data_IF_861162186752
#
_entry.id   IF_861162186752
#
_cell.length_a   1.000
_cell.length_b   1.000
_cell.length_c   1.000
_cell.angle_alpha   90.00
_cell.angle_beta   90.00
_cell.angle_gamma   90.00
#
_symmetry.space_group_name_H-M   'P 1'
#
loop_
_entity.id
_entity.type
_entity.pdbx_description
1 polymer ?
#
# COMPACT_ATOMS: atom_id res chain seq x y z
N UNK A 1 23.69 16.53 42.92
CA UNK A 1 25.04 16.24 41.70
C UNK A 1 24.95 14.81 40.81
N UNK A 2 24.34 15.08 39.69
CA UNK A 2 24.65 14.03 39.09
C UNK A 2 25.84 13.82 38.47
N UNK A 3 25.35 11.92 38.76
CA UNK A 3 27.04 11.42 38.70
C UNK A 3 27.01 11.49 37.05
N UNK A 4 28.59 11.26 37.26
CA UNK A 4 29.06 11.29 35.82
C UNK A 4 28.41 10.42 34.75
N UNK A 5 28.16 9.14 35.21
CA UNK A 5 27.06 7.94 34.41
C UNK A 5 25.86 8.32 33.85
N UNK A 6 24.79 9.01 34.33
CA UNK A 6 23.95 10.02 33.72
C UNK A 6 23.82 10.81 32.54
N UNK A 7 25.68 11.72 33.14
CA UNK A 7 25.51 12.61 31.94
C UNK A 7 26.15 11.61 30.57
N UNK A 8 26.40 10.75 30.36
CA UNK A 8 27.26 9.76 29.64
C UNK A 8 26.34 9.10 29.09
N UNK A 9 24.53 8.39 29.99
CA UNK A 9 23.70 8.33 29.54
C UNK A 9 22.93 8.97 28.34
N UNK A 10 23.12 10.22 29.12
CA UNK A 10 22.13 11.05 28.16
C UNK A 10 22.71 12.00 26.85
N UNK A 11 23.77 11.31 26.65
CA UNK A 11 24.37 11.52 25.38
C UNK A 11 24.60 10.98 24.67
N UNK A 12 24.38 9.63 24.90
CA UNK A 12 24.53 8.39 24.13
C UNK A 12 23.34 7.75 23.23
N UNK A 13 22.35 8.16 24.29
CA UNK A 13 21.03 7.99 23.78
C UNK A 13 20.61 9.10 22.73
N UNK A 14 21.08 10.10 22.60
CA UNK A 14 20.72 10.78 21.56
C UNK A 14 21.40 10.60 19.84
N UNK A 15 22.67 9.81 20.11
CA UNK A 15 23.76 9.18 19.48
C UNK A 15 22.98 8.06 18.79
N UNK A 16 22.85 7.27 19.51
CA UNK A 16 21.67 6.22 18.79
C UNK A 16 20.20 6.61 18.31
N UNK A 17 19.74 7.73 18.78
CA UNK A 17 18.91 7.93 18.00
C UNK A 17 18.96 8.93 16.86
N UNK A 18 20.20 9.45 16.57
CA UNK A 18 20.49 10.33 15.55
C UNK A 18 21.43 9.72 14.18
N UNK A 19 21.58 8.21 14.72
CA UNK A 19 22.40 6.92 13.53
C UNK A 19 21.46 7.20 12.35
N UNK A 20 21.74 7.43 11.06
CA UNK A 20 21.16 7.56 9.95
C UNK A 20 20.79 6.49 9.67
N UNK A 21 19.24 6.17 9.26
CA UNK A 21 18.64 4.85 9.08
C UNK A 21 19.55 4.82 7.44
N UNK A 22 20.38 3.60 7.67
CA UNK A 22 20.74 2.66 6.57
C UNK A 22 19.77 2.00 6.00
N UNK A 23 18.63 1.49 6.45
CA UNK A 23 17.63 0.62 5.45
C UNK A 23 17.78 1.05 4.13
N UNK A 24 17.57 2.53 4.13
CA UNK A 24 17.15 3.09 2.94
C UNK A 24 18.11 3.29 1.68
N UNK A 25 20.11 3.27 2.62
CA UNK A 25 20.65 3.03 1.50
C UNK A 25 20.85 1.38 1.18
N UNK A 26 20.51 0.53 2.08
CA UNK A 26 21.19 -0.35 1.59
C UNK A 26 19.95 -1.21 0.91
N UNK A 27 18.29 -0.61 0.91
CA UNK A 27 17.40 -1.00 0.21
C UNK A 27 17.87 -0.58 -1.44
N UNK A 28 18.33 0.80 -1.32
CA UNK A 28 18.83 1.04 -2.93
C UNK A 28 19.78 0.52 -3.63
N UNK A 29 20.60 0.15 -2.37
CA UNK A 29 21.89 -0.90 -3.17
C UNK A 29 21.69 -2.09 -3.66
N UNK A 30 21.01 -2.76 -2.61
CA UNK A 30 20.20 -4.45 -2.84
C UNK A 30 19.43 -4.52 -4.05
N UNK A 31 18.64 -3.81 -4.00
CA UNK A 31 17.27 -3.56 -4.77
C UNK A 31 17.91 -3.00 -6.16
N UNK A 32 18.94 -3.02 -6.44
CA UNK A 32 19.66 -2.97 -7.86
C UNK A 32 20.17 -4.01 -8.76
N UNK A 33 20.08 -5.20 -7.31
CA UNK A 33 20.82 -6.06 -8.07
C UNK A 33 19.82 -7.65 -7.75
N UNK A 34 18.89 -7.32 -6.69
CA UNK A 34 17.22 -8.14 -6.53
C UNK A 34 16.31 -7.65 -7.13
N UNK A 35 15.71 -8.36 -7.80
CA UNK A 35 14.60 -8.26 -8.30
C UNK A 35 13.55 -9.20 -8.08
N UNK A 36 12.55 -9.60 -7.48
CA UNK A 36 11.62 -10.13 -7.10
C UNK A 36 10.02 -9.68 -8.48
N UNK A 37 10.19 -10.81 -9.08
CA UNK A 37 8.76 -10.43 -9.99
C UNK A 37 8.07 -11.54 -9.24
N UNK A 38 7.07 -10.45 -9.60
CA UNK A 38 5.79 -11.16 -9.09
C UNK A 38 4.76 -11.32 -9.43
N UNK A 39 4.20 -12.51 -9.81
CA UNK A 39 3.85 -13.42 -10.84
C UNK A 39 2.00 -13.05 -10.26
N UNK A 40 1.47 -12.36 -11.54
CA UNK A 40 -0.08 -11.34 -11.60
C UNK A 40 -1.13 -12.37 -11.05
N UNK A 41 -1.09 -13.69 -11.68
CA UNK A 41 -1.68 -14.99 -11.14
C UNK A 41 -2.12 -14.97 -9.60
N UNK A 42 -0.69 -14.92 -8.92
CA UNK A 42 -0.89 -14.81 -7.47
C UNK A 42 -1.10 -13.93 -6.86
N UNK A 43 -1.14 -14.22 -5.57
CA UNK A 43 -1.01 -13.25 -4.35
C UNK A 43 0.00 -12.92 -3.65
N UNK A 44 0.19 -11.94 -2.72
CA UNK A 44 1.28 -12.11 -2.09
C UNK A 44 1.97 -13.07 -1.26
N UNK A 45 1.16 -13.60 -0.83
CA UNK A 45 1.30 -15.32 -0.25
C UNK A 45 1.82 -16.31 -0.99
N UNK A 46 1.22 -16.37 -1.50
CA UNK A 46 1.75 -17.31 -2.71
C UNK A 46 3.17 -16.58 -3.53
N UNK A 47 3.61 -15.63 -3.55
CA UNK A 47 4.26 -14.99 -4.12
C UNK A 47 5.77 -15.57 -3.41
N UNK A 48 5.55 -15.15 -2.23
CA UNK A 48 6.37 -15.48 -0.99
C UNK A 48 6.88 -16.81 -0.82
N UNK A 49 5.87 -17.66 -0.61
CA UNK A 49 6.00 -19.21 -0.95
C UNK A 49 6.95 -19.92 -2.00
N UNK A 50 6.62 -18.88 -3.21
CA UNK A 50 6.77 -19.25 -4.67
C UNK A 50 8.26 -18.84 -4.58
N UNK A 51 8.66 -17.77 -4.11
CA UNK A 51 9.89 -17.05 -3.69
C UNK A 51 11.14 -17.87 -2.75
N UNK A 52 10.89 -18.24 -1.55
CA UNK A 52 10.97 -19.24 -1.03
C UNK A 52 11.54 -20.42 -1.26
N UNK A 53 10.89 -20.99 -2.07
CA UNK A 53 10.73 -22.13 -2.99
C UNK A 53 12.34 -22.05 -4.15
N UNK A 54 11.97 -21.20 -4.86
CA UNK A 54 13.06 -20.82 -5.65
C UNK A 54 14.50 -20.58 -4.74
N UNK A 55 14.92 -20.45 -3.56
CA UNK A 55 15.63 -20.20 -2.91
C UNK A 55 16.55 -21.75 -2.47
N UNK A 56 15.33 -22.11 -1.73
CA UNK A 56 15.59 -23.55 -1.47
C UNK A 56 15.75 -24.78 -2.14
N UNK A 57 15.52 -24.56 -3.47
CA UNK A 57 16.40 -24.93 -4.56
C UNK A 57 17.96 -25.16 -4.86
N UNK A 58 18.55 -24.02 -3.91
CA UNK A 58 20.07 -23.96 -3.88
C UNK A 58 20.93 -24.04 -3.17
N UNK A 59 19.73 -23.77 -2.17
CA UNK A 59 20.57 -23.59 -0.14
C UNK A 59 19.31 -24.54 0.33
N UNK A 60 20.11 -24.85 1.40
CA UNK A 60 19.36 -25.65 3.00
C UNK A 60 19.33 -24.67 3.52
N UNK A 61 18.21 -24.83 4.62
CA UNK A 61 17.89 -23.87 5.62
C UNK A 61 18.94 -23.37 6.83
N UNK A 62 19.81 -24.49 6.87
CA UNK A 62 21.61 -24.16 7.20
C UNK A 62 22.40 -23.28 6.76
N UNK A 63 22.35 -23.21 4.87
CA UNK A 63 22.85 -22.07 4.05
C UNK A 63 22.17 -20.63 4.08
N UNK A 64 20.98 -20.35 4.51
CA UNK A 64 20.25 -19.17 4.31
C UNK A 64 19.13 -18.93 5.17
N UNK A 65 19.68 -18.89 6.21
CA UNK A 65 17.78 -18.58 6.89
C UNK A 65 16.57 -17.73 6.66
N UNK A 66 15.55 -18.34 7.03
CA UNK A 66 14.53 -17.27 6.41
C UNK A 66 14.51 -16.21 6.50
N UNK A 67 14.94 -15.28 8.40
CA UNK A 67 14.76 -14.07 7.48
C UNK A 67 15.98 -13.39 6.66
N UNK A 68 17.07 -14.02 5.78
CA UNK A 68 17.87 -13.54 4.96
C UNK A 68 17.12 -13.63 3.55
N UNK A 69 16.25 -14.68 3.44
CA UNK A 69 15.44 -15.06 2.15
C UNK A 69 14.16 -14.16 1.99
N UNK A 70 13.72 -13.83 3.51
CA UNK A 70 12.60 -12.40 3.60
C UNK A 70 12.99 -11.06 3.16
N UNK A 71 14.78 -11.03 3.57
CA UNK A 71 15.27 -9.55 3.37
C UNK A 71 15.29 -9.29 1.85
N UNK A 72 15.66 -10.25 1.25
CA UNK A 72 16.06 -10.69 -0.38
C UNK A 72 14.50 -10.27 -1.06
N UNK A 73 13.70 -11.18 -0.63
CA UNK A 73 12.26 -10.70 -0.84
C UNK A 73 11.75 -9.30 -0.95
N UNK A 74 11.81 -8.96 0.23
CA UNK A 74 11.40 -7.52 0.43
C UNK A 74 11.95 -6.23 -0.40
N UNK A 75 13.83 -6.51 -0.37
CA UNK A 75 13.85 -5.49 -1.10
C UNK A 75 14.13 -5.83 -2.57
N UNK A 76 13.70 -6.84 -3.33
CA UNK A 76 13.67 -7.11 -4.68
C UNK A 76 11.69 -6.88 -4.97
N UNK A 77 11.17 -6.31 -4.13
CA UNK A 77 9.73 -5.80 -4.59
C UNK A 77 9.58 -4.69 -5.40
N UNK A 78 8.67 -4.89 -6.59
CA UNK A 78 8.38 -3.40 -7.12
C UNK A 78 8.32 -2.17 -5.94
N UNK A 79 8.38 -0.86 -6.47
CA UNK A 79 8.56 0.18 -6.29
C UNK A 79 7.17 0.76 -5.64
N UNK A 80 6.21 0.01 -6.13
CA UNK A 80 4.76 0.31 -5.03
C UNK A 80 4.60 -0.31 -3.49
N UNK A 81 5.70 -1.14 -3.19
CA UNK A 81 5.87 -1.94 -2.31
C UNK A 81 6.99 -1.49 -1.35
N UNK A 82 7.53 -0.47 -1.77
CA UNK A 82 9.27 -0.10 -1.10
C UNK A 82 8.61 0.57 0.21
N UNK A 83 7.96 1.39 -0.05
CA UNK A 83 8.05 1.91 1.76
C UNK A 83 7.54 0.85 2.33
N UNK A 84 6.42 0.21 2.97
CA UNK A 84 6.03 -0.86 3.13
C UNK A 84 6.92 -1.99 3.55
N UNK A 85 7.63 -2.70 2.54
CA UNK A 85 8.65 -3.37 2.49
C UNK A 85 9.82 -2.68 3.43
N UNK A 86 10.04 -1.17 3.33
CA UNK A 86 11.14 -1.10 4.71
C UNK A 86 10.76 -1.08 5.58
N UNK A 87 9.31 -0.88 6.17
CA UNK A 87 8.97 -0.70 7.44
C UNK A 87 8.73 -1.88 8.11
N UNK A 88 8.49 -2.97 6.91
CA UNK A 88 8.58 -4.50 7.88
C UNK A 88 9.99 -4.93 7.99
N UNK A 89 10.98 -4.23 7.15
CA UNK A 89 12.30 -4.51 7.76
C UNK A 89 12.63 -3.69 8.98
N UNK A 90 12.49 -2.69 9.19
CA UNK A 90 13.01 -1.61 10.08
C UNK A 90 12.44 -2.18 11.57
N UNK A 91 11.39 -2.91 11.58
CA UNK A 91 10.38 -3.44 12.68
C UNK A 91 10.80 -5.14 13.01
N UNK A 92 11.80 -5.60 12.43
CA UNK A 92 12.25 -6.99 12.12
C UNK A 92 11.30 -8.23 12.04
N UNK A 93 10.01 -7.91 11.11
CA UNK A 93 8.78 -8.64 11.02
C UNK A 93 9.42 -9.78 10.90
N UNK A 94 8.40 -10.77 11.08
CA UNK A 94 8.34 -12.45 10.62
C UNK A 94 7.92 -12.57 9.28
N UNK A 95 8.05 -13.60 8.53
CA UNK A 95 7.48 -13.51 7.14
C UNK A 95 6.33 -13.76 7.16
N UNK A 96 5.44 -14.64 8.05
CA UNK A 96 3.90 -14.12 8.07
C UNK A 96 3.76 -12.79 7.86
N UNK A 97 3.85 -12.57 8.91
CA UNK A 97 3.27 -10.52 9.51
C UNK A 97 3.95 -9.48 7.96
N UNK A 98 4.93 -9.93 7.32
CA UNK A 98 5.42 -8.73 6.59
C UNK A 98 4.64 -9.19 5.44
N UNK A 99 4.22 -10.92 4.83
CA UNK A 99 3.65 -10.75 4.13
C UNK A 99 1.87 -10.26 4.46
N UNK A 100 1.13 -10.46 5.44
CA UNK A 100 -0.03 -10.24 5.41
C UNK A 100 -0.04 -8.78 5.68
N UNK A 101 0.78 -7.20 5.90
CA UNK A 101 1.00 -6.08 5.38
C UNK A 101 0.92 -5.84 3.88
N UNK A 102 1.85 -6.47 3.16
CA UNK A 102 2.36 -6.70 1.81
C UNK A 102 0.86 -7.03 1.25
N UNK A 103 0.04 -7.94 1.44
CA UNK A 103 -1.08 -8.28 1.14
C UNK A 103 -2.15 -7.29 1.48
N UNK A 104 -2.50 -6.41 2.49
CA UNK A 104 -3.03 -5.40 3.16
C UNK A 104 -2.55 -3.79 1.66
N UNK A 105 -1.37 -3.73 1.57
CA UNK A 105 -1.26 -2.56 0.44
C UNK A 105 -1.75 -2.94 -0.88
N UNK A 106 -1.56 -4.30 -1.03
CA UNK A 106 -2.22 -5.01 -2.18
C UNK A 106 -3.36 -4.71 -2.75
N UNK A 107 -4.16 -5.33 -1.51
CA UNK A 107 -5.99 -4.68 -1.72
C UNK A 107 -6.03 -3.58 -1.40
N UNK A 108 -5.49 -2.42 -1.14
CA UNK A 108 -5.53 -0.80 -1.38
C UNK A 108 -5.29 -0.19 -2.11
N UNK A 109 -4.40 -0.62 -2.77
CA UNK A 109 -3.72 -0.26 -4.41
C UNK A 109 -5.21 -0.75 -5.13
N UNK A 110 -5.91 -2.32 -5.34
CA UNK A 110 -6.69 -2.81 -5.90
C UNK A 110 -8.11 -1.97 -6.12
N UNK A 111 -8.37 -1.73 -4.56
CA UNK A 111 -9.70 -0.83 -3.92
C UNK A 111 -9.61 0.47 -4.66
N UNK A 112 -8.63 1.31 -4.77
CA UNK A 112 -7.75 2.29 -5.51
C UNK A 112 -8.47 2.49 -6.59
N UNK A 113 -8.27 1.75 -7.93
CA UNK A 113 -8.37 1.19 -9.02
C UNK A 113 -9.99 1.01 -9.35
N UNK A 114 -10.69 0.17 -8.51
CA UNK A 114 -11.89 -0.03 -8.75
C UNK A 114 -13.24 0.75 -8.09
N UNK A 115 -12.61 1.65 -7.70
CA UNK A 115 -13.62 2.77 -7.32
C UNK A 115 -13.82 3.77 -8.07
N UNK A 116 -14.86 3.06 -9.90
CA UNK A 116 -15.32 4.84 -10.43
C UNK A 116 -16.64 5.26 -9.58
N UNK A 117 -16.29 6.80 -9.94
CA UNK A 117 -17.27 7.62 -9.38
C UNK A 117 -18.66 7.24 -9.92
N UNK A 118 -19.58 7.02 -8.97
CA UNK A 118 -21.04 7.08 -9.30
C UNK A 118 -21.60 8.13 -9.94
N UNK A 119 -21.18 9.04 -10.04
CA UNK A 119 -20.91 10.60 -10.85
C UNK A 119 -21.28 10.74 -12.23
N UNK A 120 -19.63 10.19 -12.37
CA UNK A 120 -18.78 11.05 -13.45
C UNK A 120 -18.40 10.10 -14.19
N UNK A 121 -18.22 8.46 -13.26
CA UNK A 121 -17.62 7.29 -14.02
C UNK A 121 -16.03 6.85 -14.06
N UNK A 122 -15.86 8.19 -13.68
CA UNK A 122 -14.02 8.35 -13.74
C UNK A 122 -13.67 7.73 -12.21
N UNK A 123 -12.67 6.81 -12.25
CA UNK A 123 -11.63 6.55 -11.41
C UNK A 123 -10.86 7.80 -10.41
N UNK A 124 -10.43 7.12 -9.21
CA UNK A 124 -9.83 7.74 -8.60
C UNK A 124 -10.60 9.16 -7.31
N UNK A 125 -11.59 9.10 -6.84
CA UNK A 125 -12.18 9.73 -5.97
C UNK A 125 -14.03 8.87 -5.33
N UNK A 126 -14.07 9.26 -4.61
CA UNK A 126 -15.51 9.05 -3.97
C UNK A 126 -16.49 9.75 -4.77
N UNK A 127 -17.93 9.74 -4.47
CA UNK A 127 -19.09 10.95 -5.54
C UNK A 127 -19.21 11.56 -4.57
N UNK A 128 -18.64 11.88 -3.57
CA UNK A 128 -19.12 13.26 -2.23
C UNK A 128 -18.19 14.14 -2.99
N UNK A 129 -16.75 13.79 -3.28
CA UNK A 129 -15.46 14.52 -3.32
C UNK A 129 -15.55 14.63 -5.25
N UNK A 130 -16.70 14.62 -6.12
CA UNK A 130 -16.55 14.73 -7.06
C UNK A 130 -17.55 16.08 -7.88
N UNK A 131 -16.48 16.99 -8.58
CA UNK A 131 -16.36 17.90 -9.19
C UNK A 131 -17.33 18.48 -10.49
N UNK A 132 -17.50 17.11 -10.88
CA UNK A 132 -18.36 17.41 -11.96
C UNK A 132 -19.76 17.79 -12.01
N UNK A 133 -20.38 18.06 -12.82
CA UNK A 133 -21.72 18.77 -12.23
C UNK A 133 -22.60 17.19 -12.04
N UNK A 134 -23.50 17.37 -10.86
CA UNK A 134 -24.33 16.10 -10.68
C UNK A 134 -25.26 15.92 -11.91
N UNK A 135 -24.97 14.48 -12.15
CA UNK A 135 -26.00 13.96 -12.71
C UNK A 135 -27.52 13.79 -11.84
N UNK A 136 -28.63 14.65 -12.56
CA UNK A 136 -29.84 14.40 -12.41
C UNK A 136 -30.70 13.26 -12.48
N UNK A 137 -30.64 12.47 -11.24
CA UNK A 137 -31.20 11.10 -11.10
C UNK A 137 -32.48 10.52 -12.61
N UNK A 138 -32.59 9.97 -13.11
CA UNK A 138 -34.22 9.78 -14.13
C UNK A 138 -34.79 10.34 -13.31
N UNK A 139 -35.80 9.66 -11.93
CA UNK A 139 -36.70 10.19 -11.26
C UNK A 139 -37.00 12.13 -11.33
N UNK A 140 -36.13 12.82 -10.94
CA UNK A 140 -35.89 13.74 -10.80
C UNK A 140 -36.27 14.53 -12.00
N UNK A 141 -35.82 13.95 -13.28
CA UNK A 141 -36.14 13.95 -14.51
C UNK A 141 -37.63 14.44 -15.08
N UNK A 142 -37.97 12.94 -14.48
CA UNK A 142 -39.53 12.85 -15.20
C UNK A 142 -40.20 13.73 -13.83
N UNK A 143 -40.15 13.41 -12.80
CA UNK A 143 -40.77 14.82 -11.84
C UNK A 143 -40.94 16.25 -12.54
N UNK A 144 -39.35 17.21 -13.16
CA UNK A 144 -39.05 18.17 -13.77
C UNK A 144 -40.29 18.36 -14.76
N UNK A 145 -40.50 17.33 -15.71
CA UNK A 145 -41.04 16.62 -16.94
C UNK A 145 -43.17 17.26 -16.66
N UNK A 146 -42.81 16.53 -15.38
CA UNK A 146 -44.36 16.75 -14.69
C UNK A 146 -44.89 17.92 -14.06
N UNK A 147 -43.94 18.49 -13.47
CA UNK A 147 -43.88 19.99 -13.26
C UNK A 147 -44.28 21.07 -14.52
N UNK A 148 -43.30 20.80 -15.60
CA UNK A 148 -43.56 21.42 -16.41
C UNK A 148 -44.57 21.32 -17.38
N UNK A 149 -45.40 19.59 -16.95
CA UNK A 149 -46.47 20.20 -17.93
C UNK A 149 -48.22 20.56 -17.13
N UNK A 150 -48.04 20.32 -15.60
CA UNK A 150 -48.89 21.00 -14.89
C UNK A 150 -48.63 22.80 -14.98
N UNK A 151 -47.76 23.47 -15.09
CA UNK A 151 -47.97 24.50 -15.86
C UNK A 151 -48.20 25.30 -17.00
N UNK A 152 -48.64 24.48 -18.01
CA UNK A 152 -49.10 24.88 -19.12
C UNK A 152 -50.94 25.07 -19.46
N UNK A 153 -51.34 24.97 -18.56
CA UNK A 153 -52.92 23.94 -18.40
C UNK A 153 -53.45 25.74 -18.11
N UNK A 154 -53.79 26.59 -19.62
CA UNK A 154 -54.98 27.94 -19.36
C UNK A 154 -56.03 27.15 -19.20
N UNK A 155 -56.32 28.03 -18.08
CA UNK A 155 -57.64 27.91 -17.56
C UNK A 155 -58.86 28.49 -18.35
N UNK A 156 -59.78 27.74 -19.53
CA UNK A 156 -60.59 28.34 -20.08
C UNK A 156 -61.50 27.64 -19.95
N UNK A 157 -62.91 27.80 -18.98
CA UNK A 157 -64.30 27.76 -19.57
C UNK A 157 -64.62 28.20 -18.08
#
# INVERSE_FOLDING_TARGET
MATKSTVKEAYELPKKISEPDKVDEEFERLGKIFRTELRKDMNMLQNWYYHKMMFLQFYTEKELSEDMVLKMFLIGLPKEYREVAKDCHREKLKAEEAVKRLQQKAAMTRCKLKLKCFNCNKGGHKAADCWSKKKTSPDQKAQMVIQDAQQRNPRDS
#
